data_IF_780074506649
#
_entry.id   IF_780074506649
#
_cell.length_a   1.000
_cell.length_b   1.000
_cell.length_c   1.000
_cell.angle_alpha   90.00
_cell.angle_beta   90.00
_cell.angle_gamma   90.00
#
_symmetry.space_group_name_H-M   'P 1'
#
loop_
_entity.id
_entity.type
_entity.pdbx_description
1 polymer ?
#
# COMPACT_ATOMS: atom_id res chain seq x y z
N UNK A 1 12.40 -16.35 -5.28
CA UNK A 1 11.64 -16.18 -6.26
C UNK A 1 10.65 -15.99 -5.51
N UNK A 2 9.76 -14.99 -6.16
CA UNK A 2 8.35 -14.19 -6.75
C UNK A 2 8.27 -13.28 -5.36
N UNK A 3 8.92 -12.24 -5.32
CA UNK A 3 9.38 -11.22 -4.33
C UNK A 3 8.08 -10.19 -4.35
N UNK A 4 6.87 -10.57 -3.60
CA UNK A 4 5.76 -9.75 -3.08
C UNK A 4 5.60 -9.24 -1.53
N UNK A 5 4.31 -8.52 -1.01
CA UNK A 5 5.11 -8.35 0.38
C UNK A 5 6.45 -7.61 0.60
N UNK A 6 6.23 -7.85 1.87
CA UNK A 6 7.39 -7.66 2.67
C UNK A 6 8.49 -8.78 3.04
N UNK A 7 10.07 -8.60 3.27
CA UNK A 7 10.96 -9.28 3.87
C UNK A 7 11.07 -8.91 5.09
N UNK A 8 12.15 -9.97 5.86
CA UNK A 8 12.12 -9.77 6.95
C UNK A 8 12.92 -8.31 7.38
N UNK A 9 13.47 -7.50 6.88
CA UNK A 9 14.14 -6.43 6.76
C UNK A 9 13.31 -5.15 6.38
N UNK A 10 12.33 -5.25 6.71
CA UNK A 10 11.25 -4.32 6.30
C UNK A 10 10.85 -4.17 4.73
N UNK A 11 11.75 -4.48 4.10
CA UNK A 11 11.61 -4.25 2.47
C UNK A 11 10.25 -4.61 1.64
N UNK A 12 9.79 -4.00 1.17
CA UNK A 12 8.44 -3.99 0.16
C UNK A 12 8.96 -4.49 -1.35
N UNK A 13 8.58 -5.37 -1.94
CA UNK A 13 8.78 -5.32 -3.39
C UNK A 13 7.99 -4.36 -3.96
N UNK A 14 8.68 -4.17 -5.55
CA UNK A 14 7.81 -3.26 -6.45
C UNK A 14 7.59 -1.94 -5.97
N UNK A 15 8.76 -1.34 -5.05
CA UNK A 15 8.73 -0.02 -4.46
C UNK A 15 9.34 0.80 -5.48
N UNK A 16 8.06 1.64 -5.67
CA UNK A 16 8.18 2.91 -6.78
C UNK A 16 8.50 4.42 -6.30
N UNK A 17 9.31 5.37 -6.39
CA UNK A 17 9.17 6.86 -5.92
C UNK A 17 8.60 7.21 -7.53
N UNK A 18 7.43 8.08 -7.35
CA UNK A 18 7.27 9.31 -8.66
C UNK A 18 7.36 10.78 -8.00
N UNK A 19 8.23 11.41 -8.78
CA UNK A 19 8.42 12.77 -8.61
C UNK A 19 8.25 13.95 -9.48
N UNK A 20 7.29 14.38 -9.37
CA UNK A 20 6.76 15.41 -10.04
C UNK A 20 7.36 16.83 -9.62
N UNK A 21 8.21 17.86 -10.42
CA UNK A 21 8.84 18.78 -10.57
C UNK A 21 8.53 19.79 -11.25
N UNK A 22 8.16 20.81 -11.00
CA UNK A 22 7.18 22.10 -11.37
C UNK A 22 8.42 23.35 -11.11
N UNK A 23 8.97 24.03 -12.45
CA UNK A 23 9.35 25.16 -12.32
C UNK A 23 8.84 26.24 -12.92
N UNK A 24 8.64 27.19 -12.29
CA UNK A 24 7.80 28.72 -12.81
C UNK A 24 8.66 29.79 -12.06
N UNK A 25 9.34 30.70 -13.12
CA UNK A 25 10.03 31.63 -12.98
C UNK A 25 10.86 30.91 -11.98
N UNK A 26 11.28 31.67 -10.86
CA UNK A 26 12.16 31.54 -9.95
C UNK A 26 12.03 31.18 -8.86
N UNK A 27 10.58 30.14 -8.54
CA UNK A 27 9.61 29.18 -7.77
C UNK A 27 9.91 27.72 -8.66
N UNK A 28 10.29 26.42 -7.67
CA UNK A 28 10.50 25.29 -7.99
C UNK A 28 10.12 25.05 -7.17
N UNK A 29 9.06 23.53 -7.41
CA UNK A 29 8.57 22.77 -6.07
C UNK A 29 8.65 21.48 -6.78
N UNK A 30 8.55 20.11 -5.71
CA UNK A 30 8.63 18.89 -6.44
C UNK A 30 7.31 18.37 -5.12
N UNK A 31 6.86 17.35 -5.67
CA UNK A 31 5.47 16.39 -5.41
C UNK A 31 6.17 14.98 -5.37
N UNK A 32 6.04 14.35 -4.35
CA UNK A 32 6.56 12.95 -4.24
C UNK A 32 5.09 11.91 -3.62
N UNK A 33 5.29 11.09 -4.72
CA UNK A 33 4.11 9.64 -4.30
C UNK A 33 4.91 8.62 -4.43
N UNK A 34 4.78 7.16 -3.28
CA UNK A 34 5.42 6.29 -3.36
C UNK A 34 4.29 5.55 -3.90
N UNK A 35 4.57 4.12 -3.88
CA UNK A 35 3.86 2.61 -4.41
C UNK A 35 4.59 1.61 -3.89
N UNK A 36 4.00 0.61 -3.43
CA UNK A 36 4.59 -0.41 -2.95
C UNK A 36 4.27 -2.14 -2.78
N UNK A 37 4.47 -2.64 -2.57
CA UNK A 37 3.19 -3.91 -2.26
C UNK A 37 2.78 -3.99 -1.01
N UNK A 38 2.08 -4.73 -0.89
CA UNK A 38 1.16 -4.34 0.73
C UNK A 38 2.59 -4.72 1.96
N UNK A 39 2.60 -4.15 2.87
CA UNK A 39 3.74 -4.23 3.81
C UNK A 39 3.64 -5.23 4.39
N UNK A 40 3.33 -6.39 4.24
CA UNK A 40 2.70 -7.85 5.21
C UNK A 40 3.61 -8.73 4.29
N UNK A 41 3.87 -10.26 4.96
CA UNK A 41 4.47 -11.35 4.46
C UNK A 41 2.88 -11.90 3.85
N UNK A 42 2.94 -11.95 1.94
CA UNK A 42 1.72 -12.70 1.32
C UNK A 42 2.69 -13.42 0.32
N UNK A 43 2.31 -14.03 -0.48
CA UNK A 43 2.56 -14.98 -1.66
C UNK A 43 1.40 -15.03 -2.71
N UNK A 44 1.96 -15.06 -3.89
CA UNK A 44 0.94 -15.41 -4.73
C UNK A 44 1.61 -16.46 -6.06
N UNK A 45 1.53 -17.36 -5.71
CA UNK A 45 2.36 -18.55 -6.22
C UNK A 45 1.78 -18.24 -7.45
N UNK A 46 2.57 -18.52 -8.67
CA UNK A 46 2.03 -18.81 -9.99
C UNK A 46 0.90 -20.14 -9.78
N UNK A 47 -0.34 -20.06 -10.51
CA UNK A 47 -1.05 -20.93 -10.92
C UNK A 47 -1.70 -21.15 -12.51
N UNK A 48 -1.86 -21.82 -13.27
CA UNK A 48 -2.99 -21.84 -14.39
C UNK A 48 -3.97 -20.95 -14.33
N UNK A 49 -4.25 -20.02 -13.62
CA UNK A 49 -5.38 -19.29 -13.64
C UNK A 49 -4.67 -18.05 -14.38
N UNK A 50 -5.78 -17.51 -14.64
CA UNK A 50 -5.73 -15.78 -15.27
C UNK A 50 -5.39 -15.13 -13.73
N UNK A 51 -5.79 -14.78 -13.13
CA UNK A 51 -5.46 -14.21 -11.49
C UNK A 51 -5.16 -15.06 -10.08
N UNK A 52 -4.02 -15.49 -10.21
CA UNK A 52 -3.21 -16.59 -9.03
C UNK A 52 -3.66 -15.94 -7.78
N UNK A 53 -4.07 -17.43 -6.72
CA UNK A 53 -4.53 -16.78 -5.37
C UNK A 53 -3.95 -16.08 -4.33
N UNK A 54 -3.75 -14.88 -4.34
CA UNK A 54 -3.52 -14.26 -3.08
C UNK A 54 -3.21 -15.24 -1.10
N UNK A 55 -2.02 -15.39 -1.05
CA UNK A 55 -2.10 -15.91 0.22
C UNK A 55 -1.73 -15.08 1.12
N UNK A 56 -1.88 -14.37 2.40
CA UNK A 56 -0.96 -13.98 3.83
C UNK A 56 -0.38 -15.27 4.33
N UNK A 57 0.63 -15.05 4.81
CA UNK A 57 1.73 -15.96 5.74
C UNK A 57 1.36 -15.86 6.73
N UNK A 58 0.93 -17.04 7.55
CA UNK A 58 0.78 -16.80 8.82
C UNK A 58 1.38 -17.12 9.83
N UNK A 59 2.63 -17.61 9.82
CA UNK A 59 3.50 -17.90 10.36
C UNK A 59 4.45 -16.56 10.53
N UNK A 60 4.67 -15.66 9.75
CA UNK A 60 5.41 -14.93 9.60
C UNK A 60 5.39 -13.57 11.04
N UNK A 61 6.50 -12.70 11.41
CA UNK A 61 6.74 -11.82 12.30
C UNK A 61 6.03 -10.54 11.29
N UNK A 62 5.00 -10.05 10.47
CA UNK A 62 4.13 -9.00 10.19
C UNK A 62 4.38 -8.00 10.88
N UNK A 63 4.17 -7.91 11.88
CA UNK A 63 4.44 -6.47 12.53
C UNK A 63 5.36 -5.82 12.55
N UNK A 64 6.42 -6.79 13.37
CA UNK A 64 7.91 -6.29 13.15
C UNK A 64 8.46 -5.53 11.71
N UNK A 65 7.82 -6.61 11.02
CA UNK A 65 8.24 -5.92 9.38
C UNK A 65 7.62 -4.42 8.58
N UNK A 66 6.65 -4.71 9.28
CA UNK A 66 5.72 -3.23 9.13
C UNK A 66 5.93 -2.69 9.81
N UNK A 67 6.30 -2.27 11.14
CA UNK A 67 7.12 -1.49 11.77
C UNK A 67 8.03 -0.82 10.99
N UNK A 68 8.83 -1.67 10.76
CA UNK A 68 10.45 -1.52 10.20
C UNK A 68 10.48 -0.70 9.01
N UNK A 69 9.19 -1.37 8.07
CA UNK A 69 8.74 -0.64 7.15
C UNK A 69 8.52 0.54 7.28
N UNK A 70 7.83 1.14 8.20
CA UNK A 70 6.98 2.53 8.23
C UNK A 70 8.16 2.81 8.90
N UNK A 71 9.25 2.70 9.81
CA UNK A 71 9.70 3.99 10.37
C UNK A 71 10.85 4.47 9.25
N UNK A 72 11.45 3.68 8.45
CA UNK A 72 12.19 3.86 7.02
C UNK A 72 11.05 4.90 6.29
N UNK A 73 9.67 4.69 5.98
CA UNK A 73 9.08 5.25 5.28
C UNK A 73 8.76 7.02 5.55
N UNK A 74 8.73 6.98 7.14
CA UNK A 74 8.40 8.01 7.82
C UNK A 74 9.56 9.18 8.06
N UNK A 75 11.26 8.41 7.93
CA UNK A 75 12.29 8.96 8.33
C UNK A 75 12.71 9.37 6.86
N UNK A 76 11.90 9.02 5.85
CA UNK A 76 12.74 9.82 4.20
C UNK A 76 11.52 10.90 3.55
N UNK A 77 10.23 10.42 4.13
CA UNK A 77 9.12 11.03 3.81
C UNK A 77 7.91 11.70 4.56
N UNK A 78 8.22 11.49 5.45
CA UNK A 78 7.61 11.93 7.21
C UNK A 78 6.00 11.29 7.33
N UNK A 79 5.05 12.00 7.49
CA UNK A 79 3.80 11.62 7.90
C UNK A 79 3.51 10.89 6.73
N UNK A 80 2.96 9.15 6.63
CA UNK A 80 2.19 9.03 5.49
C UNK A 80 1.14 8.46 5.60
N UNK A 81 0.40 8.79 4.35
CA UNK A 81 -0.57 8.72 4.32
C UNK A 81 -1.40 7.38 3.45
N UNK A 82 -1.69 6.00 3.92
CA UNK A 82 -1.66 4.64 3.40
C UNK A 82 -2.67 4.33 2.68
N UNK A 83 -3.28 4.81 1.08
CA UNK A 83 -4.05 4.59 0.27
C UNK A 83 -4.34 3.14 0.00
N UNK A 84 -5.21 2.48 0.43
CA UNK A 84 -5.48 0.71 -0.30
C UNK A 84 -6.79 1.12 -1.30
N UNK A 85 -6.17 0.64 -2.44
CA UNK A 85 -7.17 0.06 -3.60
C UNK A 85 -7.79 -1.06 -3.95
N UNK A 86 -7.74 -1.78 -3.16
CA UNK A 86 -7.56 -3.55 -3.17
C UNK A 86 -9.57 -3.47 -2.96
N UNK A 87 -9.56 -5.00 -3.75
CA UNK A 87 -11.37 -5.21 -3.68
C UNK A 87 -11.37 -5.64 -2.16
N UNK A 88 -12.20 -5.50 -1.69
CA UNK A 88 -12.59 -5.64 -0.60
C UNK A 88 -13.41 -7.26 -0.29
N UNK A 89 -13.41 -7.49 -1.38
CA UNK A 89 -14.10 -9.42 -1.47
C UNK A 89 -12.88 -10.26 -1.38
N UNK A 90 -12.97 -11.09 -1.04
CA UNK A 90 -11.90 -12.79 -2.04
C UNK A 90 -10.77 -12.35 -1.27
N UNK A 91 -9.87 -12.73 -2.41
CA UNK A 91 -8.12 -12.89 -1.67
C UNK A 91 -7.38 -11.86 -1.38
N UNK A 92 -8.04 -10.79 -2.06
CA UNK A 92 -7.14 -9.50 -1.82
C UNK A 92 -8.08 -8.91 -0.64
N UNK A 93 -9.43 -8.80 -0.01
CA UNK A 93 -9.70 -8.48 0.30
C UNK A 93 -9.38 -9.15 1.90
N UNK A 94 -9.30 -10.06 2.24
CA UNK A 94 -7.94 -10.53 3.23
C UNK A 94 -6.90 -9.68 3.35
N UNK A 95 -6.02 -9.72 2.36
CA UNK A 95 -4.90 -9.21 2.04
C UNK A 95 -5.23 -7.91 2.88
N UNK A 96 -6.23 -6.86 2.02
CA UNK A 96 -6.79 -5.50 2.79
C UNK A 96 -6.86 -5.69 4.33
N UNK A 97 -7.95 -6.38 4.90
CA UNK A 97 -8.07 -7.19 6.34
C UNK A 97 -6.55 -7.20 7.07
N UNK A 98 -5.74 -7.34 7.10
CA UNK A 98 -4.51 -7.65 6.89
C UNK A 98 -3.52 -6.12 7.40
N UNK A 99 -3.87 -5.84 5.99
CA UNK A 99 -3.03 -4.57 5.93
C UNK A 99 -3.41 -3.69 6.78
N UNK A 100 -4.53 -3.40 7.39
CA UNK A 100 -5.53 -2.26 7.97
C UNK A 100 -5.39 -2.90 9.57
N UNK A 101 -5.56 -4.47 9.75
CA UNK A 101 -5.11 -4.67 10.94
C UNK A 101 -3.20 -4.80 11.96
N UNK A 102 -3.10 -4.72 10.86
CA UNK A 102 -1.65 -4.18 11.64
C UNK A 102 -1.27 -2.91 10.99
N UNK A 103 -2.02 -1.97 10.93
CA UNK A 103 -1.90 -0.17 10.86
C UNK A 103 -2.62 0.11 11.98
N UNK A 104 -3.93 -0.46 12.36
CA UNK A 104 -4.47 -0.72 13.58
C UNK A 104 -4.15 -0.69 15.15
N UNK A 105 -2.98 -1.81 15.13
CA UNK A 105 -2.43 -2.30 15.77
C UNK A 105 -0.75 -1.75 15.86
N UNK A 106 -0.39 -1.31 14.94
CA UNK A 106 1.07 -0.28 15.15
C UNK A 106 0.10 0.97 15.96
N UNK A 107 -0.69 1.35 16.17
CA UNK A 107 -0.71 2.57 16.94
C UNK A 107 -0.06 3.59 16.53
N UNK A 108 0.20 3.60 15.16
CA UNK A 108 1.27 4.66 14.78
C UNK A 108 0.48 6.01 14.28
N UNK A 109 1.42 7.27 15.65
CA UNK A 109 0.05 8.86 15.04
C UNK A 109 0.69 9.28 13.71
N UNK A 110 1.56 8.46 12.96
CA UNK A 110 2.45 9.11 11.83
C UNK A 110 2.03 8.27 10.49
N UNK A 111 1.16 7.24 10.63
CA UNK A 111 0.40 6.83 9.77
C UNK A 111 -1.13 7.21 10.06
N UNK A 112 -1.80 7.37 8.42
CA UNK A 112 -3.18 7.74 8.38
C UNK A 112 -3.70 6.87 7.50
N UNK A 113 -4.63 5.79 7.49
CA UNK A 113 -4.86 4.56 6.58
C UNK A 113 -6.47 4.94 6.05
N UNK A 114 -6.70 4.96 4.91
CA UNK A 114 -7.35 5.17 3.82
C UNK A 114 -7.92 3.69 3.26
N UNK A 115 -8.62 3.09 2.76
CA UNK A 115 -9.30 2.37 2.22
C UNK A 115 -10.58 2.46 1.47
N UNK A 116 -10.35 2.62 -0.16
CA UNK A 116 -10.75 3.03 -0.91
C UNK A 116 -11.74 1.84 -1.69
N UNK A 117 -12.69 1.23 -2.10
CA UNK A 117 -12.62 -0.03 -2.82
C UNK A 117 -12.89 0.76 -4.39
N UNK A 118 -11.83 0.80 -4.95
CA UNK A 118 -11.35 1.10 -6.51
C UNK A 118 -12.88 0.61 -7.45
N UNK A 119 -12.82 -0.51 -6.90
CA UNK A 119 -13.98 -1.63 -8.31
C UNK A 119 -15.11 -1.43 -7.41
N UNK A 120 -15.47 -1.12 -6.87
CA UNK A 120 -17.33 -0.81 -6.30
C UNK A 120 -17.38 1.12 -6.68
N UNK A 121 -16.55 1.39 -6.27
CA UNK A 121 -16.65 3.41 -6.05
C UNK A 121 -16.68 3.54 -7.57
N UNK A 122 -15.53 3.23 -8.52
CA UNK A 122 -15.60 3.92 -10.19
C UNK A 122 -16.43 3.15 -10.81
N UNK A 123 -17.32 2.03 -9.92
CA UNK A 123 -18.20 1.15 -11.13
C UNK A 123 -18.74 2.22 -12.20
N UNK A 124 -18.72 1.59 -13.88
CA UNK A 124 -19.26 2.60 -14.88
C UNK A 124 -18.65 3.65 -14.94
N UNK A 125 -17.35 3.69 -14.89
CA UNK A 125 -16.41 4.85 -15.16
C UNK A 125 -16.62 6.09 -14.47
N UNK A 126 -17.25 5.71 -13.48
CA UNK A 126 -17.16 6.92 -12.32
C UNK A 126 -16.13 7.86 -11.69
N UNK A 127 -15.11 8.03 -12.31
CA UNK A 127 -14.12 8.46 -11.95
C UNK A 127 -13.89 10.23 -11.07
N UNK A 128 -15.49 10.41 -11.10
CA UNK A 128 -15.56 11.73 -10.70
C UNK A 128 -15.67 11.61 -8.88
N UNK A 129 -15.95 10.02 -8.78
CA UNK A 129 -15.70 9.80 -7.15
C UNK A 129 -14.34 10.09 -6.47
N UNK A 130 -13.42 9.65 -7.55
CA UNK A 130 -12.03 9.85 -6.73
C UNK A 130 -11.64 11.51 -5.93
N UNK A 131 -12.77 12.23 -6.42
CA UNK A 131 -12.70 13.53 -5.17
C UNK A 131 -13.21 13.06 -4.07
N UNK A 132 -13.44 12.08 -3.53
CA UNK A 132 -13.93 11.53 -1.93
C UNK A 132 -12.15 11.24 -1.86
N UNK A 133 -11.06 10.65 -2.27
CA UNK A 133 -10.32 11.02 -1.78
C UNK A 133 -9.41 12.30 -1.68
N UNK A 134 -9.77 13.54 -2.34
CA UNK A 134 -9.18 14.64 -2.32
C UNK A 134 -10.08 15.60 -1.06
N UNK A 135 -11.26 15.46 -0.68
CA UNK A 135 -11.13 15.71 0.68
C UNK A 135 -13.15 16.07 0.16
#
# INVERSE_FOLDING_TARGET
LFIRGIDDDGKVANFVETEQILQLDSIACSYVQTRGSVPCFWAQLPDLRYKPKVTVLPSNNHMTAFRQHFEEQEYYYGRQFLLSLTNHHGAEGKLNAKYRELYETSQNPYLKFEDFDFHKECAGMRYDRLTILLG
#
